data_IF_982490517917
#
_entry.id   IF_982490517917
#
_cell.length_a   1.000
_cell.length_b   1.000
_cell.length_c   1.000
_cell.angle_alpha   90.00
_cell.angle_beta   90.00
_cell.angle_gamma   90.00
#
_symmetry.space_group_name_H-M   'P 1'
#
loop_
_entity.id
_entity.type
_entity.pdbx_description
1 polymer ?
#
# COMPACT_ATOMS: atom_id res chain seq x y z
N UNK A 1 6.43 -7.36 5.68
CA UNK A 1 4.89 -8.03 5.53
C UNK A 1 3.77 -8.86 6.41
N UNK A 2 3.78 -8.05 7.68
CA UNK A 2 3.26 -8.50 9.01
C UNK A 2 2.53 -7.05 9.48
N UNK A 3 1.91 -5.99 9.01
CA UNK A 3 1.89 -4.77 9.24
C UNK A 3 1.08 -3.92 8.50
N UNK A 4 0.21 -4.85 7.61
CA UNK A 4 -1.30 -4.49 7.15
C UNK A 4 -1.96 -5.21 7.61
N UNK A 5 -1.38 -6.13 8.95
CA UNK A 5 -2.15 -6.43 9.89
C UNK A 5 -2.64 -5.69 11.10
N UNK A 6 -2.08 -4.95 11.49
CA UNK A 6 -3.17 -4.05 12.64
C UNK A 6 -4.63 -3.84 11.97
N UNK A 7 -4.55 -2.93 11.40
CA UNK A 7 -6.33 -2.41 11.22
C UNK A 7 -6.66 -3.99 10.05
N UNK A 8 -6.16 -4.81 9.60
CA UNK A 8 -6.96 -6.32 9.24
C UNK A 8 -6.45 -6.97 10.19
N UNK A 9 -6.33 -6.80 11.49
CA UNK A 9 -6.16 -7.62 12.65
C UNK A 9 -7.75 -6.88 13.61
N UNK A 10 -7.44 -5.63 13.93
CA UNK A 10 -8.68 -4.91 14.55
C UNK A 10 -10.40 -5.11 13.20
N UNK A 11 -9.44 -5.51 12.57
CA UNK A 11 -11.00 -5.75 11.36
C UNK A 11 -10.93 -7.30 10.62
N UNK A 12 -10.13 -8.13 11.37
CA UNK A 12 -9.64 -9.64 10.37
C UNK A 12 -9.50 -10.51 11.97
N UNK A 13 -9.49 -10.13 13.42
CA UNK A 13 -9.29 -11.10 14.47
C UNK A 13 -10.48 -12.07 14.25
N UNK A 14 -11.08 -12.57 12.90
CA UNK A 14 -12.47 -13.61 13.32
C UNK A 14 -12.31 -15.15 13.20
N UNK A 15 -10.92 -15.08 13.06
CA UNK A 15 -10.36 -16.77 13.43
C UNK A 15 -9.98 -17.53 14.13
N UNK A 16 -10.87 -17.59 15.23
CA UNK A 16 -10.18 -18.51 16.53
C UNK A 16 -11.59 -19.43 17.38
N UNK A 17 -11.85 -20.56 17.03
CA UNK A 17 -12.64 -21.75 17.54
C UNK A 17 -14.09 -21.94 17.89
N UNK A 18 -14.96 -22.53 17.08
CA UNK A 18 -15.86 -23.18 17.02
C UNK A 18 -16.85 -23.32 18.38
N UNK A 19 -17.70 -23.29 19.03
CA UNK A 19 -18.56 -24.43 19.29
C UNK A 19 -20.54 -22.80 19.30
N UNK A 20 -21.07 -24.56 19.29
CA UNK A 20 -22.62 -24.60 19.27
C UNK A 20 -23.62 -22.92 18.84
N UNK A 21 -24.67 -23.37 17.84
CA UNK A 21 -26.19 -23.12 17.58
C UNK A 21 -26.68 -21.65 18.92
N UNK A 22 -27.38 -20.78 18.14
CA UNK A 22 -28.59 -21.16 17.15
C UNK A 22 -29.23 -19.70 17.01
N UNK A 23 -30.23 -19.68 16.00
CA UNK A 23 -30.85 -18.26 15.14
C UNK A 23 -31.68 -17.75 15.93
N UNK A 24 -32.30 -16.55 16.06
CA UNK A 24 -33.49 -16.14 15.47
C UNK A 24 -33.47 -14.66 14.74
N UNK A 25 -34.23 -14.08 13.82
CA UNK A 25 -34.17 -13.38 13.18
C UNK A 25 -35.13 -12.16 13.84
N UNK A 26 -34.98 -10.93 14.09
CA UNK A 26 -36.55 -10.58 14.12
C UNK A 26 -36.28 -8.73 13.59
N UNK A 27 -37.29 -8.48 13.44
CA UNK A 27 -37.66 -7.46 11.83
C UNK A 27 -38.03 -5.96 12.65
N UNK A 28 -37.59 -4.86 12.12
CA UNK A 28 -37.15 -3.21 12.32
C UNK A 28 -37.90 -2.50 12.48
N UNK A 29 -38.32 -1.83 13.61
CA UNK A 29 -39.23 -0.64 13.65
C UNK A 29 -38.41 0.69 13.91
N UNK A 30 -39.18 1.74 12.94
CA UNK A 30 -38.84 3.33 13.40
C UNK A 30 -37.53 3.95 13.43
N UNK A 31 -37.26 4.50 12.32
CA UNK A 31 -36.13 5.41 12.07
C UNK A 31 -35.86 6.79 12.72
N UNK A 32 -36.71 7.03 13.80
CA UNK A 32 -36.73 8.69 14.21
C UNK A 32 -36.33 8.26 15.74
N UNK A 33 -36.56 7.47 16.15
CA UNK A 33 -36.25 7.25 17.62
C UNK A 33 -34.95 6.83 17.74
N UNK A 34 -34.18 6.69 16.76
CA UNK A 34 -33.06 5.99 16.64
C UNK A 34 -31.74 7.37 16.89
N UNK A 35 -31.77 8.42 16.66
CA UNK A 35 -31.10 9.48 16.93
C UNK A 35 -30.98 10.37 17.77
N UNK A 36 -31.90 9.98 19.20
CA UNK A 36 -31.92 10.13 20.00
C UNK A 36 -31.10 9.18 21.47
N UNK A 37 -31.06 7.99 20.62
CA UNK A 37 -30.16 6.96 21.10
C UNK A 37 -29.10 6.31 21.20
N UNK A 38 -28.27 7.42 19.72
CA UNK A 38 -27.37 7.21 19.11
C UNK A 38 -25.97 7.98 20.26
N UNK A 39 -26.27 8.15 21.23
CA UNK A 39 -25.06 8.43 21.74
C UNK A 39 -24.46 7.40 23.25
N UNK A 40 -25.47 6.02 23.23
CA UNK A 40 -25.51 5.47 24.42
C UNK A 40 -24.51 4.54 24.30
N UNK A 41 -23.56 4.34 25.37
CA UNK A 41 -22.40 3.54 25.88
C UNK A 41 -22.78 2.47 25.74
N UNK A 42 -21.97 1.24 24.83
CA UNK A 42 -21.89 -0.15 24.13
C UNK A 42 -22.33 -0.17 22.81
N UNK A 43 -21.85 0.49 21.91
CA UNK A 43 -22.17 0.51 20.17
C UNK A 43 -20.60 -0.85 20.29
N UNK A 44 -19.97 0.04 21.15
CA UNK A 44 -18.57 -0.39 19.75
C UNK A 44 -18.17 -1.99 20.73
N UNK A 45 -18.75 -2.65 22.34
CA UNK A 45 -19.15 -4.01 22.71
C UNK A 45 -20.22 -4.29 22.13
N UNK A 46 -21.31 -4.46 21.53
CA UNK A 46 -21.85 -5.00 20.48
C UNK A 46 -21.63 -5.26 19.20
N UNK A 47 -20.93 -4.28 18.64
CA UNK A 47 -20.36 -4.41 17.18
C UNK A 47 -18.93 -5.54 17.34
N UNK A 48 -18.09 -5.45 18.58
CA UNK A 48 -17.23 -6.48 18.74
C UNK A 48 -17.93 -7.79 18.98
N UNK A 49 -18.82 -7.78 20.14
CA UNK A 49 -19.15 -9.51 19.75
C UNK A 49 -20.07 -9.76 18.91
N UNK A 50 -20.07 -8.93 17.87
CA UNK A 50 -21.26 -9.76 16.40
C UNK A 50 -20.31 -9.57 15.61
N UNK A 51 -18.65 -9.31 16.16
CA UNK A 51 -17.67 -9.26 15.14
C UNK A 51 -17.03 -10.84 15.21
N UNK A 52 -17.37 -10.92 16.29
CA UNK A 52 -16.38 -12.08 17.14
C UNK A 52 -16.83 -13.60 17.09
N UNK A 53 -18.22 -13.60 16.14
CA UNK A 53 -19.05 -14.46 15.76
C UNK A 53 -18.98 -14.62 14.02
N UNK A 54 -18.31 -13.91 13.37
CA UNK A 54 -18.48 -13.94 12.04
C UNK A 54 -17.27 -15.46 11.27
N UNK A 55 -17.78 -16.02 10.78
CA UNK A 55 -17.07 -16.91 10.59
C UNK A 55 -17.51 -17.61 8.85
N UNK A 56 -18.62 -16.98 8.40
CA UNK A 56 -18.95 -17.31 7.22
C UNK A 56 -19.04 -15.91 6.61
N UNK A 57 -18.68 -16.24 4.82
CA UNK A 57 -19.10 -14.97 4.17
C UNK A 57 -20.40 -14.20 4.05
N UNK A 58 -21.96 -14.82 4.64
CA UNK A 58 -22.77 -14.53 4.88
C UNK A 58 -22.70 -13.38 6.26
N UNK A 59 -22.10 -14.29 6.77
CA UNK A 59 -21.89 -13.26 8.34
C UNK A 59 -20.84 -11.85 8.14
N UNK A 60 -19.91 -12.26 7.46
CA UNK A 60 -19.00 -10.68 7.08
C UNK A 60 -20.32 -10.14 6.11
N UNK A 61 -21.09 -10.39 5.41
CA UNK A 61 -21.98 -9.21 4.30
C UNK A 61 -23.06 -8.40 5.95
N UNK A 62 -23.34 -9.38 6.60
CA UNK A 62 -23.98 -9.18 7.74
C UNK A 62 -23.17 -7.89 8.63
N UNK A 63 -22.06 -7.74 8.81
CA UNK A 63 -21.35 -6.94 9.76
C UNK A 63 -20.99 -5.99 9.05
N UNK A 64 -20.58 -6.17 7.43
CA UNK A 64 -20.72 -4.66 7.03
C UNK A 64 -21.90 -3.74 6.86
N UNK A 65 -22.75 -4.32 6.78
CA UNK A 65 -24.07 -3.88 6.65
C UNK A 65 -24.00 -2.81 8.27
N UNK A 66 -23.94 -3.13 9.19
CA UNK A 66 -23.83 -2.91 10.17
C UNK A 66 -22.75 -1.12 10.38
N UNK A 67 -21.55 -1.63 10.34
CA UNK A 67 -20.78 -0.56 9.67
C UNK A 67 -20.92 0.69 8.71
N UNK A 68 -21.79 0.09 7.72
CA UNK A 68 -22.04 0.65 6.60
C UNK A 68 -23.08 1.39 7.45
N UNK A 69 -23.61 1.31 7.82
CA UNK A 69 -25.10 2.03 8.92
C UNK A 69 -24.48 3.33 9.93
N UNK A 70 -22.98 2.49 10.48
CA UNK A 70 -22.01 3.17 11.36
C UNK A 70 -21.71 4.76 10.40
N UNK A 71 -21.34 4.31 9.26
CA UNK A 71 -20.69 5.16 8.45
C UNK A 71 -21.39 6.33 8.03
N UNK A 72 -22.59 5.69 7.64
CA UNK A 72 -23.91 6.94 7.61
C UNK A 72 -23.99 7.62 8.36
N UNK A 73 -23.47 7.33 9.83
CA UNK A 73 -23.76 8.86 10.97
C UNK A 73 -23.11 9.73 10.96
N UNK A 74 -21.76 9.49 10.04
CA UNK A 74 -20.49 10.18 9.56
C UNK A 74 -19.14 9.67 10.13
N UNK A 75 -18.41 10.43 9.73
CA UNK A 75 -16.72 9.49 9.50
C UNK A 75 -16.57 9.85 11.38
N UNK A 76 -16.53 10.86 12.19
CA UNK A 76 -16.71 11.21 13.68
C UNK A 76 -16.66 10.04 14.47
N UNK A 77 -18.26 9.51 13.82
CA UNK A 77 -18.75 8.59 14.78
C UNK A 77 -18.20 7.16 14.35
N UNK A 78 -17.92 6.71 13.11
CA UNK A 78 -17.23 5.29 12.83
C UNK A 78 -15.96 5.71 13.37
N UNK A 79 -15.25 6.79 13.36
CA UNK A 79 -13.28 6.69 13.71
C UNK A 79 -13.69 6.20 15.41
N UNK A 80 -14.26 6.68 15.77
CA UNK A 80 -14.54 6.96 17.51
C UNK A 80 -14.84 5.31 17.76
N UNK A 81 -16.23 5.10 17.19
CA UNK A 81 -16.42 3.79 17.58
C UNK A 81 -15.60 2.63 17.14
N UNK A 82 -14.78 2.56 16.11
CA UNK A 82 -13.84 1.62 15.64
C UNK A 82 -12.76 1.80 16.35
N UNK A 83 -12.24 2.92 16.97
CA UNK A 83 -10.91 2.65 17.92
C UNK A 83 -11.58 2.59 19.42
N UNK A 84 -12.78 2.32 19.76
CA UNK A 84 -13.43 1.40 21.10
C UNK A 84 -13.40 0.00 20.47
N UNK A 85 -13.50 -0.36 19.73
CA UNK A 85 -13.63 -1.41 19.10
C UNK A 85 -12.21 -2.23 19.32
N UNK A 86 -11.48 -1.57 18.78
CA UNK A 86 -9.63 -1.82 18.66
C UNK A 86 -9.18 -1.92 19.24
N UNK A 87 -9.47 -1.00 20.57
CA UNK A 87 -9.07 -0.66 22.03
C UNK A 87 -9.78 -1.92 22.84
N UNK A 88 -11.04 -2.17 22.69
CA UNK A 88 -11.47 -3.22 23.51
C UNK A 88 -11.04 -4.81 23.37
N UNK A 89 -10.39 -5.30 21.73
CA UNK A 89 -9.94 -6.09 21.11
C UNK A 89 -8.50 -6.59 21.87
N UNK A 90 -8.08 -5.38 22.71
CA UNK A 90 -6.33 -5.42 23.47
C UNK A 90 -5.55 -5.95 22.21
N UNK A 91 -5.59 -6.07 21.01
CA UNK A 91 -4.78 -6.79 20.07
C UNK A 91 -3.57 -5.76 19.80
N UNK A 92 -4.36 -4.71 19.57
CA UNK A 92 -2.55 -3.32 19.63
C UNK A 92 -3.01 -2.24 20.71
N UNK A 93 -1.89 -1.56 20.81
CA UNK A 93 -1.48 -0.60 21.98
C UNK A 93 -2.95 0.40 21.77
N UNK A 94 -3.35 1.33 22.70
CA UNK A 94 -4.51 2.31 22.74
C UNK A 94 -3.99 3.28 21.52
N UNK A 95 -2.73 3.83 21.69
CA UNK A 95 -1.95 4.91 20.60
C UNK A 95 -2.21 4.19 19.03
N UNK A 96 -1.52 3.43 18.97
CA UNK A 96 -1.62 2.55 18.02
C UNK A 96 -3.27 2.45 17.04
N UNK A 97 -4.31 1.66 18.54
CA UNK A 97 -5.65 1.77 17.89
C UNK A 97 -5.67 3.53 17.47
N UNK A 98 -5.31 4.38 18.27
CA UNK A 98 -6.10 5.58 18.04
C UNK A 98 -5.43 6.39 17.00
N UNK A 99 -4.37 6.31 16.43
CA UNK A 99 -3.71 6.92 15.18
C UNK A 99 -3.84 6.43 13.98
N UNK A 100 -4.03 4.73 14.13
CA UNK A 100 -4.21 4.05 12.75
C UNK A 100 -5.86 4.62 12.23
N UNK A 101 -6.31 4.56 13.45
CA UNK A 101 -7.66 4.21 12.82
C UNK A 101 -8.70 6.00 12.51
N UNK A 102 -7.45 7.11 13.20
CA UNK A 102 -8.00 8.44 12.95
C UNK A 102 -7.41 8.69 11.45
N UNK A 103 -6.37 7.96 11.12
CA UNK A 103 -5.83 8.04 9.85
C UNK A 103 -6.74 7.41 8.53
N UNK A 104 -6.76 6.24 9.07
CA UNK A 104 -7.75 5.50 7.76
C UNK A 104 -8.90 4.87 7.82
N UNK A 105 -9.41 5.42 9.46
CA UNK A 105 -11.08 5.45 9.09
C UNK A 105 -11.87 6.14 8.08
N UNK A 106 -11.53 7.54 8.04
CA UNK A 106 -12.12 8.15 6.67
C UNK A 106 -12.43 7.38 5.55
N UNK A 107 -11.51 7.23 4.99
CA UNK A 107 -11.23 6.37 3.48
C UNK A 107 -11.98 4.73 3.99
N UNK A 108 -12.28 4.42 4.55
CA UNK A 108 -13.36 3.08 5.23
C UNK A 108 -14.36 3.57 4.94
N UNK A 109 -14.68 4.51 6.18
CA UNK A 109 -16.15 4.79 6.16
C UNK A 109 -16.70 5.43 4.86
N UNK A 110 -15.87 5.96 4.03
CA UNK A 110 -16.40 6.59 2.77
C UNK A 110 -16.93 5.03 1.65
N UNK A 111 -15.50 3.82 1.35
CA UNK A 111 -15.92 3.35 0.86
C UNK A 111 -16.95 2.66 1.53
N UNK A 112 -17.43 2.00 2.49
CA UNK A 112 -18.78 1.78 3.04
C UNK A 112 -19.92 2.03 3.04
N UNK A 113 -19.98 3.42 2.62
CA UNK A 113 -21.12 4.85 2.54
C UNK A 113 -21.39 4.44 1.03
N UNK A 114 -20.49 3.54 -0.14
CA UNK A 114 -20.19 3.72 -1.51
C UNK A 114 -20.86 2.55 -1.71
N UNK A 115 -20.14 1.18 -0.73
CA UNK A 115 -20.56 -0.56 -0.85
C UNK A 115 -21.96 -0.95 -1.20
N UNK A 116 -22.36 -1.65 -2.24
CA UNK A 116 -23.62 -2.12 -2.33
C UNK A 116 -23.15 -3.90 -1.89
N UNK A 117 -24.10 -3.90 -0.33
CA UNK A 117 -23.91 -5.06 0.24
C UNK A 117 -24.59 -6.39 -0.60
N UNK A 118 -23.62 -7.78 -0.86
CA UNK A 118 -23.64 -9.05 -1.52
C UNK A 118 -23.25 -8.40 -3.31
N UNK A 119 -22.33 -7.21 -3.42
CA UNK A 119 -21.70 -7.29 -4.45
C UNK A 119 -20.46 -7.65 -5.02
N UNK A 120 -19.54 -7.58 -5.78
CA UNK A 120 -18.37 -8.23 -5.93
C UNK A 120 -17.36 -7.05 -5.01
N UNK A 121 -17.86 -6.11 -4.80
CA UNK A 121 -17.02 -5.12 -4.36
C UNK A 121 -17.14 -5.52 -2.61
N UNK A 122 -18.38 -5.95 -1.81
CA UNK A 122 -18.30 -6.04 -0.22
C UNK A 122 -17.74 -7.76 -0.54
N UNK A 123 -17.92 -8.56 -1.53
CA UNK A 123 -16.92 -9.90 -1.22
C UNK A 123 -15.34 -9.61 -1.57
N UNK A 124 -15.09 -9.05 -1.81
CA UNK A 124 -13.67 -8.44 -1.97
C UNK A 124 -13.07 -7.90 -0.70
N UNK A 125 -14.11 -6.81 -0.38
CA UNK A 125 -13.54 -6.33 1.17
C UNK A 125 -14.35 -7.23 2.20
N UNK A 126 -14.55 -8.57 2.04
CA UNK A 126 -14.71 -9.66 3.00
C UNK A 126 -13.38 -10.74 3.06
N UNK A 127 -13.28 -10.75 1.93
CA UNK A 127 -12.00 -11.36 1.75
C UNK A 127 -10.76 -10.11 2.21
N UNK A 128 -10.26 -9.06 1.92
CA UNK A 128 -9.58 -8.32 2.58
C UNK A 128 -9.32 -7.95 3.93
N UNK A 129 -10.61 -7.93 4.67
CA UNK A 129 -10.33 -7.12 6.10
C UNK A 129 -10.66 -8.70 6.71
N UNK A 130 -11.44 -9.46 6.80
CA UNK A 130 -12.00 -10.83 7.36
C UNK A 130 -11.28 -12.57 6.50
N UNK A 131 -10.52 -12.15 5.26
CA UNK A 131 -10.06 -13.76 5.03
C UNK A 131 -11.70 -14.56 4.39
N UNK A 132 -13.03 -14.06 4.54
CA UNK A 132 -14.05 -14.93 4.41
C UNK A 132 -14.53 -14.36 3.10
N UNK A 133 -15.74 -15.01 2.32
CA UNK A 133 -16.01 -15.35 1.24
C UNK A 133 -14.87 -16.00 -0.06
N UNK A 134 -15.08 -16.20 -0.89
CA UNK A 134 -14.79 -16.83 -2.41
C UNK A 134 -14.39 -15.72 -3.28
N UNK A 135 -13.02 -15.88 -3.59
CA UNK A 135 -13.07 -14.68 -4.63
C UNK A 135 -14.21 -14.84 -6.11
N UNK A 136 -14.68 -13.51 -6.10
CA UNK A 136 -15.51 -13.24 -7.05
C UNK A 136 -14.46 -13.85 -8.74
N UNK A 137 -15.42 -14.07 -9.91
CA UNK A 137 -15.06 -14.48 -11.30
C UNK A 137 -14.20 -13.20 -11.77
N UNK A 138 -12.78 -13.29 -12.50
CA UNK A 138 -12.46 -12.03 -12.58
C UNK A 138 -12.64 -11.83 -13.96
N UNK A 139 -13.36 -10.56 -14.35
CA UNK A 139 -13.73 -10.55 -15.61
C UNK A 139 -13.06 -10.16 -16.92
N UNK A 140 -13.20 -10.63 -17.77
CA UNK A 140 -12.70 -10.53 -19.26
C UNK A 140 -12.59 -8.70 -19.32
N UNK A 141 -11.51 -8.44 -19.75
CA UNK A 141 -11.40 -6.71 -20.08
C UNK A 141 -10.44 -6.68 -21.66
N UNK A 142 -11.35 -6.54 -22.37
CA UNK A 142 -10.57 -6.20 -23.96
C UNK A 142 -9.80 -4.92 -23.54
N UNK A 143 -8.70 -4.86 -23.76
CA UNK A 143 -7.91 -3.84 -23.58
C UNK A 143 -7.58 -3.59 -25.81
N UNK A 144 -7.80 -2.69 -25.86
CA UNK A 144 -7.29 -2.60 -27.26
C UNK A 144 -5.83 -2.15 -27.62
N UNK A 145 -5.07 -3.58 -28.30
CA UNK A 145 -3.84 -3.39 -28.53
C UNK A 145 -3.41 -2.64 -29.73
N UNK A 146 -2.36 -2.18 -30.22
CA UNK A 146 -1.87 -1.66 -31.00
C UNK A 146 -2.29 -3.35 -32.50
N UNK A 147 -1.92 -2.79 -33.55
CA UNK A 147 -2.24 -4.34 -34.88
C UNK A 147 -0.81 -4.85 -34.34
N UNK A 148 -0.96 -5.95 -34.79
CA UNK A 148 -0.06 -7.21 -34.31
C UNK A 148 1.92 -6.59 -35.07
N UNK A 149 2.49 -6.44 -34.66
CA UNK A 149 3.59 -6.15 -35.46
C UNK A 149 4.31 -7.21 -36.34
N UNK A 150 5.04 -6.47 -37.09
CA UNK A 150 5.71 -8.10 -38.15
C UNK A 150 6.22 -8.88 -37.00
N UNK A 151 6.49 -10.54 -37.19
CA UNK A 151 7.15 -11.40 -36.18
C UNK A 151 8.67 -10.85 -36.29
N UNK A 152 8.58 -10.53 -34.66
CA UNK A 152 10.37 -10.72 -34.73
C UNK A 152 11.02 -11.79 -33.96
N UNK A 153 12.08 -12.14 -34.98
CA UNK A 153 12.70 -13.04 -34.34
C UNK A 153 13.54 -12.83 -32.98
N UNK A 154 14.06 -13.14 -31.80
CA UNK A 154 14.23 -12.82 -30.76
C UNK A 154 15.85 -12.75 -30.95
N UNK A 155 16.75 -11.39 -30.90
CA UNK A 155 17.83 -11.54 -31.41
C UNK A 155 18.78 -12.86 -30.98
N UNK A 156 20.02 -12.15 -31.83
CA UNK A 156 20.87 -13.57 -30.90
C UNK A 156 21.59 -12.82 -30.03
N UNK A 157 22.00 -13.42 -28.89
CA UNK A 157 22.99 -12.85 -27.84
C UNK A 157 24.22 -12.10 -28.66
N UNK A 158 24.26 -10.64 -27.87
CA UNK A 158 25.24 -9.25 -29.27
C UNK A 158 26.74 -9.63 -28.47
N UNK A 159 27.52 -10.87 -28.45
CA UNK A 159 28.47 -10.96 -27.54
C UNK A 159 28.79 -9.94 -26.73
N UNK A 160 28.67 -8.63 -26.20
CA UNK A 160 29.18 -7.66 -25.83
C UNK A 160 29.37 -8.17 -24.13
N UNK A 161 29.30 -7.12 -23.77
CA UNK A 161 29.72 -7.61 -22.34
C UNK A 161 28.33 -6.62 -21.42
N UNK A 162 27.64 -7.76 -20.55
CA UNK A 162 26.39 -7.51 -19.74
C UNK A 162 26.47 -6.28 -18.94
N UNK A 163 25.49 -5.00 -18.95
CA UNK A 163 25.49 -4.20 -18.43
C UNK A 163 25.42 -4.52 -16.87
N UNK A 164 25.12 -4.11 -16.02
CA UNK A 164 25.73 -4.26 -14.15
C UNK A 164 24.09 -3.03 -13.69
N UNK A 165 23.33 -4.21 -13.30
CA UNK A 165 22.16 -3.27 -12.78
C UNK A 165 22.17 -3.54 -10.92
N UNK A 166 22.21 -2.32 -10.08
CA UNK A 166 21.80 -2.78 -8.83
C UNK A 166 20.46 -2.62 -8.82
N UNK A 167 19.19 -3.30 -8.02
CA UNK A 167 17.96 -3.31 -7.66
C UNK A 167 18.12 -3.74 -5.71
N UNK A 168 17.23 -2.58 -5.53
CA UNK A 168 17.12 -2.87 -4.15
C UNK A 168 15.47 -1.57 -3.43
N UNK A 169 14.96 -2.51 -2.49
CA UNK A 169 13.99 -1.96 -2.34
C UNK A 169 13.67 -2.25 -0.73
N UNK A 170 12.17 -1.37 0.07
CA UNK A 170 12.14 -1.82 1.01
C UNK A 170 13.07 -1.30 1.84
N UNK A 171 13.45 -0.26 1.60
CA UNK A 171 14.65 0.19 2.72
C UNK A 171 14.28 0.70 4.02
N UNK A 172 13.15 1.34 4.44
CA UNK A 172 12.49 1.37 5.64
C UNK A 172 12.96 2.11 6.86
N UNK A 173 13.85 3.31 5.88
CA UNK A 173 14.57 3.95 6.98
C UNK A 173 13.77 4.93 8.11
N UNK A 174 14.36 4.26 9.68
CA UNK A 174 13.69 4.56 10.65
C UNK A 174 14.35 5.76 11.30
N UNK A 175 14.06 6.87 10.92
CA UNK A 175 14.97 8.39 11.52
C UNK A 175 14.94 8.14 13.39
N UNK A 176 13.97 7.66 13.89
CA UNK A 176 14.00 7.34 15.05
C UNK A 176 14.42 6.26 15.81
N UNK A 177 15.08 5.61 15.11
CA UNK A 177 15.76 4.87 15.18
C UNK A 177 16.58 4.53 16.18
N UNK A 178 17.07 3.91 17.72
CA UNK A 178 17.96 4.27 18.24
C UNK A 178 18.51 3.10 19.03
N UNK A 179 19.74 3.12 18.68
CA UNK A 179 20.95 1.85 19.18
C UNK A 179 20.34 1.80 20.59
N UNK A 180 20.83 0.29 21.41
CA UNK A 180 20.32 0.21 22.41
C UNK A 180 18.51 0.26 23.15
N UNK A 181 17.96 0.79 22.27
CA UNK A 181 16.80 0.64 22.92
C UNK A 181 16.03 -1.00 23.03
N UNK A 182 14.65 -0.69 23.15
CA UNK A 182 14.24 -1.81 23.30
C UNK A 182 13.71 -2.32 22.28
N UNK A 183 14.33 -3.45 21.32
CA UNK A 183 13.67 -4.34 20.24
C UNK A 183 12.96 -5.37 20.59
N UNK A 184 12.18 -5.73 21.83
CA UNK A 184 11.02 -6.70 21.81
C UNK A 184 10.01 -5.77 23.04
N UNK A 185 9.45 -5.11 21.63
CA UNK A 185 8.21 -3.78 22.55
C UNK A 185 6.79 -4.75 21.95
N UNK A 186 5.72 -4.32 22.40
CA UNK A 186 4.36 -4.56 22.28
C UNK A 186 4.18 -3.51 20.85
N UNK A 187 4.79 -2.85 20.71
CA UNK A 187 4.35 -1.68 18.98
C UNK A 187 4.41 -2.45 17.62
N UNK A 188 3.87 -2.24 16.88
CA UNK A 188 4.15 -2.89 15.88
C UNK A 188 5.89 -2.67 15.10
N UNK A 189 6.26 -1.77 15.57
CA UNK A 189 7.84 -1.31 15.09
C UNK A 189 8.45 -1.23 16.19
N UNK A 190 9.72 -1.55 16.52
CA UNK A 190 10.21 -1.92 18.12
C UNK A 190 11.37 -0.85 17.52
N UNK A 191 12.83 -0.93 18.84
CA UNK A 191 13.68 0.10 18.69
C UNK A 191 13.78 1.63 18.59
N UNK A 192 12.29 1.97 19.30
CA UNK A 192 12.36 3.43 19.63
C UNK A 192 11.90 3.32 21.19
N UNK A 193 12.50 4.53 22.02
CA UNK A 193 12.58 4.66 23.14
C UNK A 193 11.10 5.43 23.22
N UNK A 194 10.21 4.49 23.03
CA UNK A 194 8.30 4.65 23.64
C UNK A 194 8.13 4.79 24.86
N UNK A 195 8.62 3.82 25.53
CA UNK A 195 8.38 4.35 27.28
C UNK A 195 10.08 4.42 28.02
N UNK A 196 9.99 4.37 29.40
CA UNK A 196 11.06 4.75 29.77
C UNK A 196 11.93 3.35 30.13
N UNK A 197 11.01 2.17 29.72
CA UNK A 197 11.86 1.12 29.73
C UNK A 197 12.15 -0.09 28.04
N UNK A 198 12.13 1.28 27.47
CA UNK A 198 12.22 1.25 26.25
C UNK A 198 13.94 2.22 25.85
N UNK A 199 14.05 2.50 26.88
CA UNK A 199 15.46 3.57 26.34
C UNK A 199 16.43 2.51 26.50
N UNK A 200 17.63 3.32 25.84
CA UNK A 200 19.21 2.63 26.35
C UNK A 200 19.69 2.48 27.28
N UNK A 201 20.02 0.93 27.92
CA UNK A 201 20.18 0.69 28.91
C UNK A 201 19.62 0.32 29.99
N UNK A 202 18.36 0.48 29.75
CA UNK A 202 16.67 0.11 30.34
C UNK A 202 15.99 -1.38 29.87
N UNK A 203 16.74 -1.85 29.35
CA UNK A 203 15.86 -3.03 28.57
C UNK A 203 17.33 -4.17 28.49
N UNK A 204 16.26 -5.47 27.97
CA UNK A 204 17.13 -6.80 28.31
C UNK A 204 17.50 -7.20 26.91
N UNK A 205 17.04 -6.64 25.40
CA UNK A 205 16.94 -6.70 24.41
C UNK A 205 17.44 -5.58 23.61
N UNK A 206 18.75 -4.89 23.71
CA UNK A 206 19.02 -3.75 23.59
C UNK A 206 19.14 -3.72 21.57
N UNK A 207 18.86 -3.04 21.09
CA UNK A 207 18.71 -2.57 19.19
C UNK A 207 20.39 -2.63 19.29
N UNK A 208 20.71 -3.46 17.71
CA UNK A 208 22.26 -3.15 17.26
C UNK A 208 22.24 -2.00 16.63
N UNK A 209 23.33 -1.59 16.03
CA UNK A 209 23.61 -0.18 15.48
C UNK A 209 23.91 -0.51 13.49
N UNK A 210 22.64 -1.30 13.45
CA UNK A 210 22.90 -1.80 12.07
C UNK A 210 21.87 -2.31 11.42
N UNK A 211 20.73 -2.13 12.90
CA UNK A 211 19.34 -2.77 12.66
C UNK A 211 19.17 -3.96 13.96
N UNK A 212 17.98 -4.17 13.98
CA UNK A 212 17.85 -5.93 14.72
C UNK A 212 16.38 -6.35 13.61
N UNK A 213 16.11 -7.70 13.84
CA UNK A 213 15.18 -8.34 12.78
C UNK A 213 13.49 -8.15 13.17
N UNK A 214 13.10 -6.88 14.71
CA UNK A 214 11.94 -6.82 14.96
C UNK A 214 11.93 -5.40 14.54
N UNK A 215 12.64 -4.36 14.22
CA UNK A 215 12.79 -3.30 13.88
C UNK A 215 12.82 -2.79 12.17
N UNK A 216 12.64 -1.56 11.90
CA UNK A 216 13.00 -0.87 10.62
C UNK A 216 14.61 -0.62 10.74
N UNK A 217 15.32 -0.12 9.28
CA UNK A 217 16.28 -0.30 9.27
C UNK A 217 17.03 1.52 10.08
N UNK A 218 17.97 1.87 10.57
CA UNK A 218 18.58 2.86 10.56
C UNK A 218 18.96 3.71 9.61
N UNK A 219 19.46 4.61 9.49
CA UNK A 219 19.74 5.24 8.69
C UNK A 219 21.35 5.19 8.36
N UNK A 220 22.13 4.46 9.51
CA UNK A 220 23.58 3.47 9.13
C UNK A 220 23.42 2.50 8.22
N UNK A 221 22.81 1.72 8.50
CA UNK A 221 22.67 0.29 7.59
C UNK A 221 21.68 1.07 6.26
N UNK A 222 21.41 2.00 5.83
CA UNK A 222 21.42 2.33 4.28
C UNK A 222 22.21 2.95 3.80
N UNK A 223 23.22 3.63 4.74
CA UNK A 223 24.56 4.25 4.00
C UNK A 223 25.51 3.18 4.12
N UNK A 224 25.64 1.85 4.90
CA UNK A 224 26.54 0.83 4.32
C UNK A 224 26.70 -0.12 3.65
N UNK A 225 24.61 -0.03 3.15
CA UNK A 225 24.39 -0.63 1.80
C UNK A 225 25.21 0.10 0.52
N UNK A 226 24.54 1.32 0.68
CA UNK A 226 25.07 2.49 -0.19
C UNK A 226 27.02 2.36 -0.56
N UNK A 227 27.30 2.07 0.76
CA UNK A 227 28.99 1.84 0.05
C UNK A 227 29.24 0.25 -0.03
N UNK A 228 28.74 -0.59 -0.07
CA UNK A 228 29.00 -1.94 -0.21
C UNK A 228 28.59 -1.89 -1.74
N UNK A 229 27.47 -1.06 -2.47
CA UNK A 229 27.32 -1.27 -3.65
C UNK A 229 28.38 -0.80 -4.76
N UNK A 230 28.69 0.65 -4.02
CA UNK A 230 30.13 1.14 -4.65
C UNK A 230 31.14 -0.13 -4.90
N UNK A 231 31.87 -0.26 -3.51
CA UNK A 231 32.66 -1.52 -3.50
C UNK A 231 32.13 -2.28 -4.76
N UNK A 232 31.36 -3.36 -4.71
CA UNK A 232 31.30 -4.83 -5.37
C UNK A 232 30.48 -4.30 -6.95
N UNK A 233 29.84 -3.50 -7.06
CA UNK A 233 29.93 -2.66 -8.34
C UNK A 233 29.59 -1.28 -8.84
N UNK A 234 31.48 -1.34 -8.90
CA UNK A 234 31.51 0.29 -8.96
C UNK A 234 31.41 0.91 -10.36
N UNK A 235 31.16 0.26 -11.46
CA UNK A 235 30.19 0.61 -12.85
C UNK A 235 29.33 -0.29 -13.29
N UNK A 236 28.15 0.20 -11.78
CA UNK A 236 26.72 0.11 -12.36
C UNK A 236 26.03 0.97 -13.06
N UNK A 237 25.43 0.79 -14.40
CA UNK A 237 24.89 1.49 -15.06
C UNK A 237 23.78 2.11 -14.60
N UNK A 238 23.05 2.22 -13.89
CA UNK A 238 21.98 2.33 -12.93
C UNK A 238 21.54 1.94 -11.69
N UNK A 239 20.60 2.15 -10.99
CA UNK A 239 19.65 1.88 -10.02
C UNK A 239 18.39 1.77 -9.88
N UNK A 240 18.13 0.30 -9.60
CA UNK A 240 16.55 0.27 -9.92
C UNK A 240 16.11 0.69 -7.59
N UNK A 241 15.49 1.45 -7.75
CA UNK A 241 14.93 1.72 -6.60
C UNK A 241 12.87 1.51 -6.64
N UNK A 242 13.21 0.03 -5.81
CA UNK A 242 11.25 -0.20 -5.94
C UNK A 242 10.43 -0.03 -4.30
N UNK A 243 10.80 1.76 -3.76
CA UNK A 243 9.84 2.35 -2.78
C UNK A 243 10.25 1.48 -1.86
N UNK A 244 8.85 2.20 -0.84
CA UNK A 244 9.09 1.50 0.35
C UNK A 244 10.11 2.37 0.96
N UNK A 245 10.19 3.77 1.51
CA UNK A 245 11.13 4.41 2.22
C UNK A 245 10.73 5.09 3.77
N UNK A 246 9.45 5.20 4.09
CA UNK A 246 9.15 5.56 5.27
C UNK A 246 8.57 4.62 5.92
N UNK A 247 9.17 4.26 7.12
CA UNK A 247 8.88 3.30 8.32
C UNK A 247 7.76 2.65 8.34
N UNK A 248 7.20 1.83 9.27
CA UNK A 248 6.45 1.18 9.98
C UNK A 248 5.17 1.75 11.00
N UNK A 249 6.02 3.03 11.41
CA UNK A 249 5.17 3.37 12.67
C UNK A 249 3.78 4.23 11.90
N UNK A 250 3.29 3.23 11.15
CA UNK A 250 1.66 4.09 10.60
C UNK A 250 0.58 4.65 11.01
N UNK A 251 0.72 4.76 12.10
CA UNK A 251 0.10 5.33 13.56
C UNK A 251 -0.02 6.84 13.76
N UNK A 252 1.58 6.80 13.07
CA UNK A 252 2.52 8.51 13.44
C UNK A 252 3.10 8.74 12.52
N UNK A 253 2.90 8.78 11.42
CA UNK A 253 2.87 9.62 10.11
C UNK A 253 2.01 11.14 10.13
N UNK A 254 2.87 11.61 8.94
CA UNK A 254 1.76 13.22 8.41
C UNK A 254 2.80 13.21 6.75
N UNK A 255 2.08 13.90 6.57
CA UNK A 255 2.58 14.66 4.84
C UNK A 255 4.09 14.91 4.99
N UNK A 256 4.19 16.03 5.90
CA UNK A 256 5.45 16.59 6.40
C UNK A 256 6.65 15.54 6.65
N UNK A 257 6.37 14.60 7.77
CA UNK A 257 7.10 13.78 7.82
C UNK A 257 7.56 12.89 7.11
N UNK A 258 6.42 12.28 5.94
CA UNK A 258 6.84 11.63 4.99
C UNK A 258 7.39 12.43 3.63
N UNK A 259 7.09 12.94 3.55
CA UNK A 259 7.80 14.00 2.47
C UNK A 259 9.53 14.58 3.25
N UNK A 260 9.90 14.32 4.47
CA UNK A 260 10.92 14.85 4.81
C UNK A 260 11.96 13.56 4.82
N UNK A 261 11.26 12.42 4.93
CA UNK A 261 11.75 11.21 5.23
C UNK A 261 12.48 10.99 3.39
N UNK A 262 11.35 10.97 2.45
CA UNK A 262 11.75 10.35 0.99
C UNK A 262 12.84 11.84 0.72
N UNK A 263 12.23 12.54 1.10
CA UNK A 263 13.83 13.94 0.49
C UNK A 263 14.72 13.51 0.86
N UNK A 264 15.27 13.43 2.16
CA UNK A 264 16.23 13.01 2.58
C UNK A 264 17.07 11.52 1.98
N UNK A 265 16.46 10.49 1.58
CA UNK A 265 16.78 9.32 1.17
C UNK A 265 16.89 9.44 0.00
N UNK A 266 16.51 10.11 -0.84
CA UNK A 266 16.87 10.12 -2.19
C UNK A 266 17.70 11.30 -2.24
N UNK A 267 18.05 12.48 -1.29
CA UNK A 267 19.37 12.64 -1.51
C UNK A 267 20.17 11.98 -1.01
N UNK A 268 20.18 10.41 0.15
CA UNK A 268 21.62 9.99 -0.04
C UNK A 268 21.52 9.11 -1.43
N UNK A 269 20.81 9.01 -2.03
CA UNK A 269 20.64 7.99 -3.11
C UNK A 269 21.97 8.85 -3.90
N UNK A 270 21.24 10.13 -4.31
CA UNK A 270 22.11 11.00 -5.47
C UNK A 270 23.44 11.15 -4.78
N UNK A 271 23.48 11.36 -3.24
CA UNK A 271 24.87 11.30 -2.97
C UNK A 271 25.85 10.31 -3.55
N UNK A 272 25.02 8.91 -3.40
CA UNK A 272 26.01 7.99 -3.27
C UNK A 272 25.97 7.13 -4.61
N UNK A 273 24.92 7.28 -4.94
CA UNK A 273 24.46 6.26 -6.40
C UNK A 273 24.94 7.40 -7.94
N UNK A 274 24.59 6.52 -9.02
CA UNK A 274 24.19 7.35 -10.01
C UNK A 274 23.16 7.33 -10.75
N UNK A 275 22.47 6.96 -11.46
CA UNK A 275 20.87 7.17 -12.08
C UNK A 275 20.05 6.14 -11.46
N UNK A 276 19.33 6.64 -10.73
CA UNK A 276 17.94 5.85 -9.78
C UNK A 276 17.42 6.27 -10.14
N UNK A 277 16.43 5.27 -11.27
CA UNK A 277 15.00 4.47 -11.06
C UNK A 277 14.05 4.67 -10.42
N UNK A 278 13.43 5.50 -9.83
CA UNK A 278 12.65 5.29 -8.50
C UNK A 278 11.15 3.99 -9.12
N UNK A 279 10.60 4.09 -7.89
CA UNK A 279 8.99 3.68 -7.95
C UNK A 279 8.53 4.23 -6.55
N UNK A 280 7.24 4.69 -6.73
CA UNK A 280 6.32 4.54 -5.15
C UNK A 280 6.08 3.39 -4.82
N UNK A 281 6.52 3.34 -3.27
CA UNK A 281 5.80 2.19 -2.72
C UNK A 281 4.78 2.17 -1.93
N UNK A 282 4.32 1.66 -0.98
CA UNK A 282 2.80 1.76 -0.68
C UNK A 282 2.65 2.94 0.98
N UNK A 283 4.52 2.24 1.42
CA UNK A 283 4.55 3.51 2.70
C UNK A 283 4.73 5.11 2.46
N UNK A 284 5.20 5.46 1.19
CA UNK A 284 5.34 6.52 0.88
C UNK A 284 3.80 7.06 1.03
N UNK A 285 2.86 7.21 0.71
CA UNK A 285 1.81 8.27 0.69
C UNK A 285 1.20 8.18 2.18
N UNK A 286 0.46 8.81 2.86
CA UNK A 286 -0.08 9.16 3.92
C UNK A 286 -1.61 9.82 3.60
N UNK A 287 -2.75 8.64 4.23
CA UNK A 287 -2.59 7.05 5.06
C UNK A 287 -1.38 6.56 4.09
N UNK A 288 -0.71 5.56 5.18
CA UNK A 288 0.04 4.66 4.32
C UNK A 288 -1.02 3.61 3.55
N UNK A 289 -0.33 3.38 2.02
CA UNK A 289 -1.34 2.67 0.94
C UNK A 289 -2.29 3.55 0.32
N UNK A 290 -2.78 4.81 0.81
CA UNK A 290 -3.74 5.47 0.46
C UNK A 290 -3.56 6.35 -0.97
N UNK A 291 -3.58 5.56 -2.13
CA UNK A 291 -3.04 6.23 -3.40
C UNK A 291 -4.88 6.20 -4.01
N UNK A 292 -4.93 7.55 -3.94
CA UNK A 292 -6.54 7.98 -4.76
C UNK A 292 -6.43 7.40 -5.69
N UNK A 293 -7.06 6.96 -7.18
CA UNK A 293 -7.42 7.23 -8.42
C UNK A 293 -7.57 8.54 -9.05
N UNK A 294 -7.07 8.90 -10.19
CA UNK A 294 -7.40 10.22 -10.44
C UNK A 294 -9.22 10.50 -10.66
N UNK A 295 -9.27 9.66 -10.89
CA UNK A 295 -11.23 9.06 -11.37
C UNK A 295 -11.72 9.67 -10.28
N UNK A 296 -11.07 9.30 -8.66
CA UNK A 296 -11.90 9.45 -7.36
C UNK A 296 -12.01 10.81 -7.35
N UNK A 297 -10.59 11.46 -7.12
CA UNK A 297 -9.74 12.13 -6.25
C UNK A 297 -8.72 12.94 -6.72
N UNK A 298 -8.36 13.79 -5.93
CA UNK A 298 -6.51 14.21 -5.55
C UNK A 298 -5.48 14.45 -4.88
N UNK A 299 -6.52 13.35 -3.46
CA UNK A 299 -5.56 13.43 -2.25
C UNK A 299 -3.56 12.78 -2.38
N UNK A 300 -3.65 12.25 -3.48
CA UNK A 300 -2.34 11.82 -3.68
C UNK A 300 -1.44 12.98 -4.42
N UNK A 301 -2.19 13.72 -5.17
CA UNK A 301 -1.33 14.85 -5.81
C UNK A 301 -0.04 15.53 -5.22
N UNK A 302 -0.09 15.56 -4.11
CA UNK A 302 1.26 15.78 -3.35
C UNK A 302 2.54 14.85 -3.92
N UNK A 303 2.26 13.44 -3.42
CA UNK A 303 3.49 12.45 -3.53
C UNK A 303 3.78 12.78 -4.58
N UNK A 304 2.73 12.61 -5.59
CA UNK A 304 3.55 12.65 -7.43
C UNK A 304 3.77 13.90 -7.49
N UNK A 305 3.86 14.95 -7.05
CA UNK A 305 4.33 16.33 -7.06
C UNK A 305 5.76 16.32 -6.90
N UNK A 306 5.90 15.82 -5.68
CA UNK A 306 7.46 15.37 -5.02
C UNK A 306 7.75 14.50 -5.24
N UNK A 307 7.56 13.66 -6.05
CA UNK A 307 8.53 12.23 -6.45
C UNK A 307 8.58 12.64 -7.97
N UNK A 308 7.86 13.32 -8.44
CA UNK A 308 8.50 13.66 -9.55
C UNK A 308 9.48 15.25 -9.95
N UNK A 309 9.21 15.81 -9.10
CA UNK A 309 10.28 16.41 -8.67
C UNK A 309 11.68 16.43 -8.55
N UNK A 310 11.70 15.01 -7.88
CA UNK A 310 13.11 14.60 -7.37
C UNK A 310 13.15 13.70 -8.26
N UNK A 311 12.20 12.81 -9.00
CA UNK A 311 12.63 11.86 -10.43
C UNK A 311 13.49 12.92 -11.79
N UNK A 312 13.14 13.62 -11.35
CA UNK A 312 13.25 14.75 -12.89
C UNK A 312 14.36 14.76 -13.05
N UNK A 313 15.35 14.41 -12.42
CA UNK A 313 16.83 14.83 -12.04
C UNK A 313 17.42 13.49 -13.25
N UNK A 314 16.80 12.25 -13.57
CA UNK A 314 17.36 10.73 -13.97
C UNK A 314 16.52 10.37 -14.70
N UNK A 315 15.31 11.32 -14.96
CA UNK A 315 13.82 10.87 -15.68
C UNK A 315 14.14 11.85 -16.94
N UNK A 316 14.35 12.83 -16.61
CA UNK A 316 14.09 13.99 -17.47
C UNK A 316 12.63 14.95 -17.50
N UNK A 317 12.74 16.03 -17.88
CA UNK A 317 11.09 16.57 -17.87
C UNK A 317 9.98 16.22 -18.14
N UNK A 318 10.37 15.43 -19.76
CA UNK A 318 9.19 14.87 -20.25
C UNK A 318 8.34 13.59 -19.37
N UNK A 319 9.17 12.70 -18.86
CA UNK A 319 9.06 11.75 -17.68
C UNK A 319 8.38 12.30 -16.55
N UNK A 320 8.68 13.83 -16.26
CA UNK A 320 8.57 13.96 -14.84
C UNK A 320 7.17 14.16 -14.90
N UNK A 321 6.51 15.14 -15.97
CA UNK A 321 5.20 15.49 -16.42
C UNK A 321 4.01 14.31 -16.21
N UNK A 322 4.57 13.16 -16.47
CA UNK A 322 4.03 11.85 -16.70
C UNK A 322 3.78 11.03 -15.28
N UNK A 323 5.34 10.91 -14.48
CA UNK A 323 5.37 11.04 -13.10
C UNK A 323 3.98 11.74 -12.52
N UNK A 324 4.25 13.09 -12.13
CA UNK A 324 3.26 14.11 -11.88
C UNK A 324 1.49 13.46 -12.08
N UNK A 325 1.29 13.39 -13.27
CA UNK A 325 0.57 12.71 -13.86
C UNK A 325 -0.60 11.99 -13.12
N UNK A 326 0.34 10.74 -13.38
CA UNK A 326 0.27 9.21 -13.32
C UNK A 326 0.63 8.51 -11.72
N UNK A 327 1.96 9.00 -11.05
CA UNK A 327 2.68 8.33 -10.04
C UNK A 327 3.76 7.04 -10.91
N UNK A 328 3.84 7.43 -12.46
CA UNK A 328 4.18 6.36 -13.00
C UNK A 328 5.02 7.47 -14.13
N UNK A 329 5.99 6.47 -14.63
CA UNK A 329 7.01 7.07 -15.96
C UNK A 329 8.00 6.03 -16.65
N UNK A 330 7.78 6.95 -18.00
CA UNK A 330 8.58 5.75 -19.20
C UNK A 330 9.98 6.74 -19.52
N UNK A 331 11.04 5.79 -19.55
CA UNK A 331 12.62 6.59 -19.60
C UNK A 331 13.77 6.09 -20.49
N UNK A 332 14.30 6.70 -21.16
CA UNK A 332 14.90 5.75 -21.66
C UNK A 332 16.88 5.97 -21.04
N UNK A 333 17.38 4.77 -20.44
CA UNK A 333 18.70 5.22 -20.58
C UNK A 333 19.57 5.23 -21.13
N UNK A 334 19.96 6.08 -21.08
CA UNK A 334 20.71 7.24 -21.90
C UNK A 334 21.83 6.70 -22.68
N UNK A 335 22.66 5.28 -22.05
CA UNK A 335 23.87 4.86 -22.86
C UNK A 335 23.39 3.40 -23.36
N UNK A 336 22.40 3.31 -23.54
CA UNK A 336 21.84 1.87 -24.17
C UNK A 336 20.48 2.25 -25.08
N UNK A 337 20.26 0.90 -25.51
CA UNK A 337 18.89 0.66 -26.08
C UNK A 337 17.52 0.13 -25.07
N UNK A 338 17.67 0.65 -24.03
CA UNK A 338 16.66 0.55 -22.74
C UNK A 338 15.98 1.25 -22.57
N UNK A 339 14.51 1.18 -22.51
CA UNK A 339 13.43 1.73 -21.46
C UNK A 339 13.21 1.10 -20.35
N UNK A 340 13.11 2.19 -19.14
CA UNK A 340 12.54 1.90 -17.74
C UNK A 340 11.31 2.27 -17.46
N UNK A 341 10.38 1.73 -17.74
CA UNK A 341 9.12 1.63 -17.73
C UNK A 341 8.53 2.01 -15.56
N UNK A 342 7.96 2.55 -15.18
CA UNK A 342 7.76 2.51 -13.60
C UNK A 342 6.12 2.57 -13.36
N UNK A 343 5.72 1.69 -12.88
CA UNK A 343 4.69 2.02 -12.84
C UNK A 343 4.08 1.94 -11.10
N UNK A 344 2.81 2.32 -11.11
CA UNK A 344 2.44 2.77 -9.84
C UNK A 344 1.17 1.80 -9.37
N UNK A 345 2.02 0.56 -8.62
CA UNK A 345 1.51 -0.47 -8.89
C UNK A 345 0.37 -0.58 -7.48
N UNK A 346 0.34 0.70 -6.18
CA UNK A 346 -0.76 1.06 -5.49
C UNK A 346 -2.39 0.98 -6.00
N UNK A 347 -2.00 1.14 -7.08
CA UNK A 347 -3.34 1.59 -7.66
C UNK A 347 -3.95 -0.03 -8.10
N UNK A 348 -3.34 -1.23 -7.20
CA UNK A 348 -3.76 -2.38 -7.44
C UNK A 348 -4.08 -2.98 -6.28
N UNK A 349 -3.43 -2.27 -5.46
CA UNK A 349 -3.10 -3.24 -3.78
C UNK A 349 -4.24 -3.20 -3.06
N UNK A 350 -4.39 -4.32 -2.38
CA UNK A 350 -5.45 -4.66 -1.73
C UNK A 350 -5.80 -3.81 -0.32
N UNK A 351 -4.54 -3.07 0.41
CA UNK A 351 -4.55 -2.28 1.08
C UNK A 351 -4.74 -0.85 1.23
N UNK A 352 -5.24 -0.26 -0.18
CA UNK A 352 -5.61 0.74 -0.95
C UNK A 352 -6.80 0.90 -0.92
N UNK A 353 -7.65 1.35 0.15
CA UNK A 353 -8.88 1.70 0.43
C UNK A 353 -10.03 2.12 -0.47
N UNK A 354 -8.78 3.37 -1.29
CA UNK A 354 -10.19 4.33 -2.15
C UNK A 354 -10.25 3.48 -3.32
N UNK A 355 -9.81 1.82 -3.60
CA UNK A 355 -10.04 0.92 -4.79
C UNK A 355 -11.64 0.00 -4.44
N UNK A 356 -12.04 0.29 -3.03
CA UNK A 356 -13.63 -0.11 -2.69
C UNK A 356 -14.34 0.86 -2.49
N UNK A 357 -14.80 1.30 -4.31
CA UNK A 357 -15.65 1.52 -4.58
C UNK A 357 -16.85 1.24 -4.80
N UNK A 358 -18.27 1.79 -5.34
CA UNK A 358 -19.39 1.33 -5.63
C UNK A 358 -19.28 -0.32 -6.61
N UNK A 359 -18.45 0.35 -7.89
CA UNK A 359 -17.98 -0.88 -8.54
C UNK A 359 -16.51 -0.90 -8.89
N UNK A 360 -15.33 -1.67 -8.85
CA UNK A 360 -14.15 -1.25 -8.69
C UNK A 360 -13.59 -1.41 -9.81
N UNK A 361 -12.82 -0.39 -10.08
CA UNK A 361 -12.16 0.44 -11.03
C UNK A 361 -11.16 -0.68 -11.97
N UNK A 362 -11.40 -1.09 -13.27
CA UNK A 362 -11.21 -2.05 -14.16
C UNK A 362 -9.28 -1.12 -14.50
N UNK A 363 -9.38 0.03 -14.75
CA UNK A 363 -7.84 0.49 -15.28
C UNK A 363 -8.16 2.12 -14.33
N UNK A 364 -7.66 1.62 -12.85
CA UNK A 364 -7.38 3.01 -12.08
C UNK A 364 -6.17 3.73 -12.65
N UNK A 365 -6.71 5.20 -13.06
CA UNK A 365 -5.99 6.44 -13.69
C UNK A 365 -5.17 6.56 -15.48
N UNK A 366 -6.02 5.45 -15.67
CA UNK A 366 -5.59 4.71 -17.01
C UNK A 366 -4.31 4.39 -17.36
N UNK A 367 -3.17 3.51 -16.13
CA UNK A 367 -2.31 3.53 -16.24
C UNK A 367 -1.81 2.09 -17.07
N UNK A 368 -2.97 1.32 -17.51
CA UNK A 368 -2.51 0.16 -18.43
C UNK A 368 -2.73 0.24 -19.61
N UNK A 369 -3.64 1.27 -20.21
CA UNK A 369 -3.82 1.99 -20.95
C UNK A 369 -2.79 2.59 -21.58
N UNK A 370 -2.40 3.67 -20.60
CA UNK A 370 -0.90 4.26 -21.32
C UNK A 370 0.14 3.40 -21.18
N UNK A 371 0.35 2.11 -20.72
CA UNK A 371 1.26 1.04 -20.62
C UNK A 371 1.39 0.68 -22.04
N UNK A 372 0.41 0.56 -22.62
CA UNK A 372 -0.28 -0.68 -23.69
C UNK A 372 0.65 0.70 -25.01
N UNK A 373 0.49 1.85 -25.17
CA UNK A 373 1.05 3.33 -25.85
C UNK A 373 2.60 3.06 -25.66
N UNK A 374 3.10 3.08 -24.44
CA UNK A 374 4.48 2.99 -24.21
C UNK A 374 5.20 1.53 -24.93
N UNK A 375 4.63 0.61 -24.49
CA UNK A 375 5.05 -0.52 -25.04
C UNK A 375 5.25 -0.78 -26.68
N UNK A 376 4.17 -0.39 -27.07
CA UNK A 376 3.93 -0.04 -28.51
C UNK A 376 5.32 0.97 -29.31
N UNK A 377 5.08 2.24 -28.47
CA UNK A 377 6.39 3.08 -28.91
C UNK A 377 7.41 2.63 -28.75
N UNK A 378 7.61 2.01 -27.76
CA UNK A 378 9.53 1.03 -27.35
C UNK A 378 9.55 -0.38 -28.80
N UNK A 379 8.42 -1.11 -28.76
CA UNK A 379 8.12 -1.83 -30.12
C UNK A 379 8.95 -1.63 -31.41
N UNK A 380 7.97 0.13 -31.55
CA UNK A 380 8.29 0.70 -32.71
C UNK A 380 9.31 1.63 -33.06
N UNK A 381 10.25 1.25 -31.69
CA UNK A 381 11.50 2.26 -31.79
C UNK A 381 12.63 1.18 -31.87
N UNK A 382 12.25 -0.52 -31.36
CA UNK A 382 13.32 -1.07 -31.33
C UNK A 382 14.04 -1.43 -30.27
N UNK A 383 13.39 -0.84 -28.96
CA UNK A 383 13.68 -0.80 -27.70
C UNK A 383 13.23 -1.99 -26.91
N UNK A 384 14.27 -2.32 -26.28
CA UNK A 384 14.14 -3.37 -24.53
C UNK A 384 13.29 -2.40 -23.67
N UNK A 385 12.59 -3.17 -23.01
CA UNK A 385 11.76 -2.75 -22.03
C UNK A 385 11.89 -2.95 -20.51
N UNK A 386 12.15 -3.15 -19.52
CA UNK A 386 12.56 -3.13 -18.18
C UNK A 386 10.72 -2.58 -17.36
N UNK A 387 10.49 -2.72 -16.94
CA UNK A 387 9.04 -2.70 -16.29
C UNK A 387 9.08 -3.03 -14.43
N UNK A 388 9.51 -1.89 -13.64
CA UNK A 388 9.27 -1.86 -12.23
C UNK A 388 8.57 -1.13 -11.67
N UNK A 389 7.87 -1.73 -10.72
CA UNK A 389 6.90 -1.36 -9.14
C UNK A 389 7.40 -2.23 -7.84
N UNK A 390 6.47 -1.62 -6.70
CA UNK A 390 6.79 -2.39 -5.63
C UNK A 390 5.72 -3.58 -5.61
N UNK A 391 4.55 -3.37 -5.96
CA UNK A 391 3.82 -4.56 -5.61
C UNK A 391 4.09 -5.56 -6.56
N UNK A 392 4.38 -6.67 -6.97
CA UNK A 392 4.55 -7.63 -7.54
C UNK A 392 2.61 -8.54 -8.17
N UNK A 393 2.96 -7.92 -9.71
CA UNK A 393 1.52 -8.46 -10.30
C UNK A 393 0.72 -9.72 -9.87
N UNK A 394 0.15 -10.05 -9.61
CA UNK A 394 -0.26 -11.42 -9.28
C UNK A 394 -0.17 -12.36 -8.00
N UNK A 395 0.80 -11.40 -6.77
CA UNK A 395 0.41 -11.69 -5.57
C UNK A 395 -1.01 -11.69 -4.71
N UNK A 396 -1.31 -11.94 -3.81
CA UNK A 396 -2.40 -12.51 -2.97
C UNK A 396 -2.70 -11.27 -2.70
N UNK A 397 -1.80 -9.75 -3.00
CA UNK A 397 -2.31 -8.42 -1.88
C UNK A 397 -2.74 -7.83 -3.47
N UNK A 398 -2.47 -8.04 -4.60
CA UNK A 398 -3.17 -7.45 -5.57
C UNK A 398 -4.55 -7.93 -5.65
N UNK A 399 -5.55 -6.61 -6.19
CA UNK A 399 -6.34 -7.42 -6.75
C UNK A 399 -6.44 -8.00 -8.14
N UNK A 400 -6.87 -8.73 -8.05
CA UNK A 400 -7.45 -9.58 -9.63
C UNK A 400 -8.81 -9.33 -10.37
N UNK A 401 -9.04 -7.73 -10.74
CA UNK A 401 -10.29 -6.92 -10.99
C UNK A 401 -10.41 -7.81 -12.44
N UNK A 402 -9.66 -8.33 -13.33
CA UNK A 402 -9.89 -7.80 -14.78
C UNK A 402 -8.85 -8.78 -15.10
N UNK A 403 -9.09 -10.28 -16.03
CA UNK A 403 -8.22 -10.15 -17.04
C UNK A 403 -8.19 -9.80 -18.15
N UNK A 404 -7.17 -9.51 -18.89
CA UNK A 404 -6.87 -9.11 -20.51
C UNK A 404 -7.04 -9.87 -21.41
N UNK A 405 -8.15 -9.58 -22.23
CA UNK A 405 -7.93 -10.12 -23.48
C UNK A 405 -7.82 -9.08 -24.25
N UNK A 406 -6.82 -9.74 -25.17
CA UNK A 406 -6.25 -8.77 -26.29
C UNK A 406 -7.47 -8.89 -27.32
N UNK A 407 -8.14 -7.90 -27.23
CA UNK A 407 -8.70 -7.38 -28.74
C UNK A 407 -7.96 -6.65 -29.77
N UNK A 408 -7.40 -7.88 -30.50
CA UNK A 408 -6.51 -7.22 -31.74
C UNK A 408 -7.73 -6.99 -32.76
N UNK A 409 -7.96 -5.99 -33.24
CA UNK A 409 -8.53 -5.61 -34.89
C UNK A 409 -7.90 -6.04 -35.89
#
# INVERSE_FOLDING_TARGET
MRLSTALLTCLGLFGGRVLGSDGSANSPRGVTDAQKTLSGDGWADRIWEQSRGVSSCSGCQGILLTFKGLAALGDRAFVDTVKDICKLSKVEDSDVCDGTIELEGPIIAEALRNLVIGSKTSDLFCITFLGLCKYPEVEPWAVPFPPKPLPRIRPAPSGQDPIRIVHYSDIHVDQMYTEGSNSECRKPICCRPYTEGDEPGNTDSPAGPYGEHTCDSPARLELSMYKAIKELVPNAAFSIFTGDVVDHAIWNTSIPYNEGQIVESYVNMDNHLGIVYGTAGNHEAHPTNAFQPNSIGNSSQWIYDLLSGIWSRWIGPKAAVTAEELGAYSTRYPHGNLRVISLNTNLFYRGNFWLFQKEMLRDPSGQIEWLVRELDAAEKAGEHVYIIGHMPLGDRNAFMISRIISMRS
#
